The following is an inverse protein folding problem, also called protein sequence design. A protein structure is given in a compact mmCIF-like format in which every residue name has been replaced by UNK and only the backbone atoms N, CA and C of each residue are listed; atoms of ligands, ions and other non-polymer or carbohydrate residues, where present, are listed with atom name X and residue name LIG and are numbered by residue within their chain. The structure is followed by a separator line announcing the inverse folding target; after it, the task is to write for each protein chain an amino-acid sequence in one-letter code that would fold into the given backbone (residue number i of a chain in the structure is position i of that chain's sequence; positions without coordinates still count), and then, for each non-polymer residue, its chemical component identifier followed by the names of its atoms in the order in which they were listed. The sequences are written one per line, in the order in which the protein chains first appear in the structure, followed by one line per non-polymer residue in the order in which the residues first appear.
data_IF_935237854597
#
_entry.id   IF_935237854597
#
_cell.length_a   1.000
_cell.length_b   1.000
_cell.length_c   1.000
_cell.angle_alpha   90.00
_cell.angle_beta   90.00
_cell.angle_gamma   90.00
#
_symmetry.space_group_name_H-M   'P 1'
#
loop_
_entity.id
_entity.type
_entity.pdbx_description
1 polymer ?
#
# COMPACT_ATOMS: atom_id res chain seq x y z
N UNK A 1 -3.13 -24.82 -7.89
CA UNK A 1 -3.72 -24.22 -9.10
C UNK A 1 -2.67 -22.71 -8.84
N UNK A 2 -1.91 -22.26 -9.44
CA UNK A 2 -1.32 -20.90 -9.49
C UNK A 2 -1.78 -19.75 -10.26
N UNK A 3 -1.89 -18.73 -9.66
CA UNK A 3 -3.00 -17.62 -10.23
C UNK A 3 -1.73 -17.37 -11.31
N UNK A 4 -2.69 -17.16 -12.40
CA UNK A 4 -2.21 -16.30 -13.80
C UNK A 4 -2.43 -15.17 -13.68
N UNK A 5 -2.22 -13.86 -13.81
CA UNK A 5 -2.83 -12.84 -14.16
C UNK A 5 -3.67 -12.51 -15.62
N UNK A 6 -3.11 -13.24 -16.45
CA UNK A 6 -3.39 -13.13 -17.72
C UNK A 6 -5.00 -14.13 -18.10
N UNK A 7 -5.02 -14.78 -17.12
CA UNK A 7 -6.50 -15.65 -17.16
C UNK A 7 -7.62 -15.07 -16.39
N UNK A 8 -7.13 -14.19 -14.73
CA UNK A 8 -7.92 -13.97 -13.81
C UNK A 8 -7.85 -12.35 -13.73
N UNK A 9 -7.95 -11.72 -14.11
CA UNK A 9 -7.47 -10.04 -13.84
C UNK A 9 -7.99 -9.16 -12.91
N UNK A 10 -9.46 -10.21 -12.14
CA UNK A 10 -10.38 -9.41 -10.94
C UNK A 10 -9.62 -10.31 -9.62
N UNK A 11 -9.04 -10.77 -9.86
CA UNK A 11 -8.19 -11.93 -8.54
C UNK A 11 -8.99 -13.02 -8.54
N UNK A 12 -8.66 -13.97 -7.83
CA UNK A 12 -8.73 -15.49 -7.26
C UNK A 12 -10.59 -15.45 -7.12
N UNK A 13 -11.56 -15.60 -7.17
CA UNK A 13 -13.09 -15.37 -6.63
C UNK A 13 -13.06 -15.80 -5.52
N UNK A 14 -12.34 -17.15 -4.73
CA UNK A 14 -12.18 -17.44 -3.49
C UNK A 14 -11.17 -16.52 -2.50
N UNK A 15 -10.59 -15.15 -3.40
CA UNK A 15 -9.75 -14.33 -2.49
C UNK A 15 -8.02 -14.70 -2.44
N UNK A 16 -7.15 -14.05 -2.35
CA UNK A 16 -5.84 -14.51 -2.73
C UNK A 16 -5.06 -14.98 -0.89
N UNK A 17 -5.70 -14.60 -0.35
CA UNK A 17 -5.14 -15.26 1.27
C UNK A 17 -5.64 -16.79 1.54
N UNK A 18 -7.29 -16.80 0.94
CA UNK A 18 -7.48 -18.27 1.38
C UNK A 18 -6.98 -19.36 0.19
N UNK A 19 -6.75 -18.84 -1.29
CA UNK A 19 -5.65 -19.68 -2.28
C UNK A 19 -4.27 -19.81 -1.57
N UNK A 20 -3.56 -18.94 -0.75
CA UNK A 20 -2.35 -19.43 -0.07
C UNK A 20 -2.20 -20.03 0.68
N UNK A 21 -3.36 -20.57 1.67
CA UNK A 21 -3.27 -21.58 2.68
C UNK A 21 -3.87 -22.81 1.85
N UNK A 22 -4.89 -22.90 0.77
CA UNK A 22 -4.72 -23.89 0.19
C UNK A 22 -3.56 -24.03 -0.54
N UNK A 23 -2.67 -23.40 -1.14
CA UNK A 23 -1.51 -24.16 -1.51
C UNK A 23 -0.67 -24.60 -0.37
N UNK A 24 -0.97 -24.73 0.49
CA UNK A 24 -0.30 -25.61 1.62
C UNK A 24 -0.86 -27.21 1.34
N UNK A 25 -1.64 -27.11 0.15
CA UNK A 25 -2.35 -28.84 -0.01
C UNK A 25 -0.80 -29.79 -0.39
N UNK A 26 0.22 -29.10 -0.87
CA UNK A 26 1.49 -30.15 -1.44
C UNK A 26 2.37 -30.63 -0.31
N UNK A 27 1.72 -29.97 0.78
CA UNK A 27 2.41 -30.76 2.40
C UNK A 27 1.44 -32.25 2.35
N UNK A 28 0.37 -32.03 2.00
CA UNK A 28 -0.19 -33.71 1.89
C UNK A 28 0.17 -34.66 0.92
N UNK A 29 0.92 -33.98 0.05
CA UNK A 29 1.60 -34.95 -0.67
C UNK A 29 3.24 -35.37 -0.09
N UNK A 30 3.57 -34.38 0.48
CA UNK A 30 4.79 -35.21 1.68
C UNK A 30 4.52 -35.87 3.23
N UNK A 31 3.32 -35.26 3.50
CA UNK A 31 2.86 -36.20 4.45
C UNK A 31 2.32 -37.78 3.65
N UNK A 32 1.86 -37.64 2.61
CA UNK A 32 2.20 -39.50 1.94
C UNK A 32 3.02 -40.23 1.90
N UNK A 33 4.19 -39.50 1.21
CA UNK A 33 5.55 -39.95 1.08
C UNK A 33 6.23 -40.07 2.26
N UNK A 34 6.05 -39.47 3.30
CA UNK A 34 6.35 -39.71 4.80
C UNK A 34 5.56 -41.33 5.27
N UNK A 35 4.55 -41.46 4.66
CA UNK A 35 3.50 -42.60 5.28
C UNK A 35 4.04 -43.71 4.48
N UNK A 36 4.43 -43.70 3.28
CA UNK A 36 4.93 -44.51 2.44
C UNK A 36 6.35 -44.91 2.86
N UNK A 37 6.77 -44.25 3.54
CA UNK A 37 8.23 -44.64 4.05
C UNK A 37 8.11 -45.20 5.75
N UNK A 38 7.34 -44.70 5.98
CA UNK A 38 6.99 -45.64 8.05
C UNK A 38 6.31 -46.69 7.31
N UNK A 39 5.42 -46.82 6.55
CA UNK A 39 4.77 -47.96 5.91
C UNK A 39 5.95 -49.28 5.23
N UNK A 40 6.83 -49.11 4.65
CA UNK A 40 7.89 -49.61 4.13
C UNK A 40 8.98 -50.12 4.98
N UNK A 41 9.13 -48.69 5.79
CA UNK A 41 9.86 -49.24 7.20
C UNK A 41 9.14 -50.39 8.19
N UNK A 42 8.07 -50.00 8.24
CA UNK A 42 7.09 -51.26 9.17
C UNK A 42 7.11 -52.58 8.50
N UNK A 43 6.72 -52.66 7.28
CA UNK A 43 6.98 -53.58 6.52
C UNK A 43 7.58 -54.61 6.57
N UNK A 44 9.54 -53.90 6.22
CA UNK A 44 10.75 -54.66 5.92
C UNK A 44 11.05 -55.12 7.81
N UNK A 45 10.29 -54.37 8.55
CA UNK A 45 10.56 -54.80 9.82
C UNK A 45 10.04 -55.61 10.48
N UNK A 46 8.49 -56.10 10.17
CA UNK A 46 7.66 -57.19 10.25
C UNK A 46 8.49 -58.57 9.63
N UNK A 47 8.71 -58.23 8.17
CA UNK A 47 9.39 -59.48 7.38
C UNK A 47 10.76 -59.78 8.15
N UNK A 48 11.88 -59.18 8.70
CA UNK A 48 12.68 -59.64 9.36
C UNK A 48 12.92 -60.17 10.59
N UNK A 49 11.61 -59.55 11.14
CA UNK A 49 11.41 -60.05 12.36
C UNK A 49 11.04 -61.72 12.75
N UNK A 50 10.24 -61.98 11.73
CA UNK A 50 10.15 -63.87 11.61
C UNK A 50 11.58 -64.32 11.05
N UNK A 51 12.43 -63.84 10.50
CA UNK A 51 13.49 -64.56 10.29
C UNK A 51 14.76 -65.29 11.47
N UNK A 52 15.13 -66.44 11.23
CA UNK A 52 16.16 -67.25 12.32
C UNK A 52 16.94 -65.91 12.24
N UNK A 53 17.70 -65.26 13.74
CA UNK A 53 18.75 -64.32 13.99
C UNK A 53 20.29 -65.38 14.17
N UNK A 54 20.04 -66.67 13.88
CA UNK A 54 21.78 -67.30 14.33
C UNK A 54 22.89 -66.73 13.15
N UNK A 55 22.24 -66.22 12.14
CA UNK A 55 22.94 -66.32 11.14
C UNK A 55 23.83 -64.48 10.85
N UNK A 56 23.16 -63.31 11.71
CA UNK A 56 22.86 -62.40 11.33
C UNK A 56 24.72 -61.21 11.70
N UNK A 57 24.94 -60.53 10.47
CA UNK A 57 26.08 -60.05 10.67
C UNK A 57 25.65 -58.45 11.01
N UNK A 58 26.77 -57.85 11.59
CA UNK A 58 26.38 -56.45 12.54
C UNK A 58 25.57 -55.40 11.41
N UNK A 59 25.75 -55.33 10.27
CA UNK A 59 25.40 -54.86 9.62
C UNK A 59 23.80 -54.88 9.46
N UNK A 60 23.53 -56.42 9.60
CA UNK A 60 21.73 -56.12 9.48
C UNK A 60 20.72 -55.94 10.73
N UNK A 61 22.10 -55.83 11.40
CA UNK A 61 21.23 -55.23 13.27
C UNK A 61 20.99 -53.48 12.68
N UNK A 62 21.94 -53.17 12.11
CA UNK A 62 22.23 -51.59 11.77
C UNK A 62 21.03 -51.41 11.10
N UNK A 63 20.71 -52.17 10.37
CA UNK A 63 19.53 -52.23 8.49
C UNK A 63 18.10 -51.99 9.57
N UNK A 64 18.21 -53.31 10.34
CA UNK A 64 16.69 -53.15 11.34
C UNK A 64 16.86 -52.02 12.50
N UNK A 65 17.31 -51.37 13.27
CA UNK A 65 17.83 -50.23 13.58
C UNK A 65 16.97 -49.07 12.85
N UNK A 66 17.73 -48.94 11.33
CA UNK A 66 17.65 -47.70 10.83
C UNK A 66 16.19 -48.21 10.05
N UNK A 67 15.63 -49.14 9.85
CA UNK A 67 13.73 -49.37 9.49
C UNK A 67 13.28 -48.96 10.18
N UNK A 68 13.38 -49.39 11.99
CA UNK A 68 12.99 -48.81 13.13
C UNK A 68 12.82 -47.62 13.05
N UNK A 69 13.55 -47.20 13.21
CA UNK A 69 13.95 -45.07 13.18
C UNK A 69 12.78 -44.45 11.83
N UNK A 70 13.08 -45.12 10.34
CA UNK A 70 12.40 -44.84 9.29
C UNK A 70 10.83 -45.57 9.62
N UNK A 71 10.20 -46.12 10.04
CA UNK A 71 8.59 -46.83 10.50
C UNK A 71 8.60 -45.50 11.32
N UNK A 72 8.91 -45.73 12.74
CA UNK A 72 8.38 -44.54 13.64
C UNK A 72 8.48 -43.31 12.99
N UNK A 73 9.41 -42.71 12.63
CA UNK A 73 9.78 -41.49 12.16
C UNK A 73 8.81 -41.37 11.06
N UNK A 74 8.69 -41.67 9.96
CA UNK A 74 7.83 -41.40 8.92
C UNK A 74 6.51 -41.78 9.27
N UNK A 75 5.61 -42.56 10.41
CA UNK A 75 4.39 -42.02 10.85
C UNK A 75 4.18 -41.44 11.75
N UNK A 76 5.10 -40.65 12.46
CA UNK A 76 4.65 -39.25 13.34
C UNK A 76 4.54 -38.23 12.23
N UNK A 77 6.07 -38.06 11.08
CA UNK A 77 5.87 -37.02 10.46
C UNK A 77 4.62 -37.07 9.55
N UNK A 78 3.91 -38.33 9.20
CA UNK A 78 3.14 -38.00 8.41
C UNK A 78 1.97 -37.82 9.14
N UNK A 79 1.41 -38.06 10.33
CA UNK A 79 0.73 -37.58 11.25
C UNK A 79 0.45 -35.78 11.55
N UNK A 80 1.94 -35.38 11.83
CA UNK A 80 1.78 -34.28 12.08
C UNK A 80 1.75 -33.24 10.45
N UNK A 81 2.68 -33.89 9.29
CA UNK A 81 1.87 -32.69 8.21
C UNK A 81 0.86 -33.14 7.74
N UNK A 82 -0.40 -34.48 8.00
CA UNK A 82 -1.21 -34.73 7.50
C UNK A 82 -2.25 -33.33 8.73
N UNK A 83 -2.13 -33.48 9.67
CA UNK A 83 -2.38 -32.59 10.75
C UNK A 83 -2.45 -31.42 10.48
N UNK A 84 -1.20 -30.69 10.04
CA UNK A 84 -1.05 -28.94 10.02
C UNK A 84 -1.53 -28.94 8.30
N UNK A 85 -1.66 -29.79 7.18
CA UNK A 85 -2.16 -29.78 6.28
C UNK A 85 -3.93 -29.74 6.35
N UNK A 86 -4.36 -30.52 7.03
CA UNK A 86 -5.95 -30.64 7.13
C UNK A 86 -6.60 -29.50 8.49
N UNK A 87 -5.61 -28.92 9.16
CA UNK A 87 -6.23 -28.06 10.05
C UNK A 87 -5.88 -26.52 9.22
N UNK A 88 -5.50 -26.40 8.02
CA UNK A 88 -5.16 -25.49 6.94
C UNK A 88 -6.25 -25.04 6.40
N UNK A 89 -6.99 -26.52 6.18
CA UNK A 89 -7.79 -25.98 4.84
C UNK A 89 -9.16 -26.49 5.81
N UNK A 90 -9.43 -27.17 6.73
CA UNK A 90 -10.46 -26.97 7.48
C UNK A 90 -10.67 -26.12 8.47
N UNK A 91 -9.82 -25.44 8.84
CA UNK A 91 -10.16 -23.94 9.72
C UNK A 91 -9.06 -23.16 9.65
N UNK A 92 -9.08 -22.47 8.26
CA UNK A 92 -8.37 -21.17 7.96
C UNK A 92 -8.27 -20.42 9.29
N UNK A 93 -9.07 -20.01 10.54
CA UNK A 93 -8.79 -19.36 11.81
C UNK A 93 -7.74 -20.10 12.45
N UNK A 94 -6.97 -21.06 12.15
CA UNK A 94 -5.95 -21.94 12.79
C UNK A 94 -4.76 -21.37 12.46
N UNK A 95 -4.90 -21.04 10.88
CA UNK A 95 -3.58 -21.22 9.75
C UNK A 95 -2.69 -19.80 9.98
N UNK A 96 -1.56 -20.32 9.84
CA UNK A 96 -0.74 -19.17 10.03
C UNK A 96 -0.64 -17.63 9.58
N UNK A 97 -1.21 -17.21 8.27
CA UNK A 97 -1.42 -16.07 7.71
C UNK A 97 -2.99 -15.69 8.85
N UNK A 98 -3.54 -16.26 9.15
CA UNK A 98 -4.60 -15.29 10.01
C UNK A 98 -4.20 -15.27 11.43
N UNK A 99 -3.20 -15.98 11.85
CA UNK A 99 -2.39 -15.43 12.99
C UNK A 99 -1.86 -14.74 12.84
N UNK A 100 -0.88 -13.98 11.92
CA UNK A 100 -0.07 -13.29 11.67
C UNK A 100 -0.59 -12.10 11.56
N UNK A 101 -1.76 -11.94 11.23
CA UNK A 101 -2.95 -10.85 10.52
C UNK A 101 -3.57 -9.93 12.06
N UNK A 102 -4.29 -11.19 12.92
CA UNK A 102 -4.54 -11.22 14.10
C UNK A 102 -4.04 -10.40 14.84
N UNK A 103 -2.56 -11.06 14.67
CA UNK A 103 -1.41 -10.22 16.07
C UNK A 103 -1.29 -9.27 15.40
N UNK A 104 -1.22 -8.79 14.46
CA UNK A 104 -0.88 -7.15 13.94
C UNK A 104 -1.83 -6.19 14.19
N UNK A 105 -2.80 -6.39 14.41
CA UNK A 105 -4.09 -5.71 15.21
C UNK A 105 -4.26 -5.08 16.59
N UNK A 106 -4.77 -3.78 16.70
CA UNK A 106 -4.76 -3.38 18.21
C UNK A 106 -5.29 -3.94 19.64
N UNK A 107 -6.08 -5.08 19.03
CA UNK A 107 -6.90 -5.62 20.19
C UNK A 107 -7.18 -7.27 19.29
N UNK A 108 -6.45 -8.07 19.64
CA UNK A 108 -6.46 -9.35 19.24
C UNK A 108 -7.30 -10.19 19.60
N UNK A 109 -7.96 -9.71 20.82
CA UNK A 109 -8.96 -10.81 21.09
C UNK A 109 -10.52 -10.31 20.67
N UNK A 110 -10.48 -8.71 20.40
CA UNK A 110 -11.59 -8.81 19.42
C UNK A 110 -11.50 -9.18 17.99
N UNK A 111 -10.59 -9.15 17.53
CA UNK A 111 -10.89 -9.49 16.23
C UNK A 111 -11.52 -10.07 15.53
N UNK A 112 -11.85 -9.81 14.08
CA UNK A 112 -13.05 -10.10 12.93
C UNK A 112 -12.64 -11.29 13.36
N UNK A 113 -13.54 -11.91 12.36
CA UNK A 113 -13.70 -13.74 12.06
C UNK A 113 -13.08 -13.55 10.65
N UNK A 114 -12.39 -14.86 10.67
CA UNK A 114 -11.11 -14.80 9.76
C UNK A 114 -11.45 -14.80 8.12
N UNK A 115 -12.99 -14.38 7.86
CA UNK A 115 -13.28 -14.51 6.55
C UNK A 115 -12.85 -12.85 6.16
N UNK A 116 -13.59 -11.96 7.44
CA UNK A 116 -13.34 -10.60 7.61
C UNK A 116 -12.09 -9.86 7.05
N UNK A 117 -11.21 -10.36 8.02
CA UNK A 117 -9.99 -10.49 8.11
C UNK A 117 -8.76 -10.60 6.83
N UNK A 118 -9.34 -11.69 6.16
CA UNK A 118 -9.13 -12.10 4.58
C UNK A 118 -9.73 -10.65 3.81
N UNK A 119 -10.79 -10.74 4.03
CA UNK A 119 -11.59 -9.73 3.26
C UNK A 119 -10.98 -8.28 3.05
N UNK A 120 -10.23 -8.03 4.08
CA UNK A 120 -9.88 -6.58 4.49
C UNK A 120 -8.40 -6.51 3.54
N UNK A 121 -7.59 -7.42 3.46
CA UNK A 121 -6.08 -7.80 3.04
C UNK A 121 -6.30 -7.95 1.71
N UNK A 122 -7.30 -8.95 0.79
CA UNK A 122 -7.44 -9.14 -0.17
C UNK A 122 -8.25 -8.08 -0.94
N UNK A 123 -8.76 -7.00 -0.37
CA UNK A 123 -9.79 -5.87 -0.90
C UNK A 123 -8.74 -4.86 -1.04
N UNK A 124 -7.64 -4.04 -0.64
CA UNK A 124 -6.63 -3.53 -0.54
C UNK A 124 -5.79 -4.48 -1.67
N UNK A 125 -5.27 -5.15 -1.56
CA UNK A 125 -4.51 -6.17 -2.76
C UNK A 125 -5.28 -5.83 -4.13
N UNK A 126 -6.76 -6.06 -4.31
CA UNK A 126 -7.39 -5.88 -5.50
C UNK A 126 -7.83 -4.51 -5.65
N UNK A 127 -7.74 -3.28 -5.25
CA UNK A 127 -7.62 -2.15 -5.60
C UNK A 127 -6.09 -1.32 -5.45
N UNK A 128 -4.98 -1.92 -4.91
CA UNK A 128 -3.78 -1.08 -4.47
C UNK A 128 -2.55 -2.06 -4.79
N UNK A 129 -3.34 -3.66 -5.37
CA UNK A 129 -2.10 -4.55 -5.54
C UNK A 129 -1.34 -4.71 -6.55
N UNK A 130 0.57 -4.36 -5.88
CA UNK A 130 1.17 -4.53 -7.18
C UNK A 130 1.83 -6.01 -6.78
N UNK A 131 2.07 -6.99 -7.87
CA UNK A 131 2.58 -8.35 -7.01
C UNK A 131 4.16 -8.69 -7.73
N UNK A 132 4.91 -9.11 -7.58
CA UNK A 132 6.38 -9.54 -7.34
C UNK A 132 6.07 -11.28 -7.49
N UNK A 133 6.24 -11.75 -8.46
CA UNK A 133 6.48 -13.13 -8.25
C UNK A 133 4.94 -13.79 -7.20
N UNK A 134 5.74 -14.39 -5.67
CA UNK A 134 4.52 -14.78 -5.11
C UNK A 134 4.12 -13.65 -3.95
N UNK A 135 4.67 -12.58 -3.96
CA UNK A 135 4.73 -11.39 -3.07
C UNK A 135 3.76 -10.64 -3.41
N UNK A 136 2.45 -10.49 -2.45
CA UNK A 136 1.89 -8.69 -3.11
C UNK A 136 1.74 -7.42 -1.95
N UNK A 137 1.87 -6.50 -2.84
CA UNK A 137 2.04 -5.11 -1.82
C UNK A 137 0.84 -4.51 -2.72
N UNK A 138 0.49 -3.80 -1.97
CA UNK A 138 -0.66 -2.99 -1.51
C UNK A 138 -1.08 -1.98 -0.75
N UNK A 139 -1.80 -1.15 -0.83
CA UNK A 139 -1.55 0.39 0.31
C UNK A 139 -1.16 0.02 1.46
N UNK A 140 -2.33 -0.67 2.19
CA UNK A 140 -2.29 -0.85 3.70
C UNK A 140 -1.46 -2.52 3.98
N UNK A 141 -1.72 -3.53 2.87
CA UNK A 141 -1.10 -4.72 3.39
C UNK A 141 0.09 -5.16 2.33
N UNK A 142 1.05 -6.01 3.06
CA UNK A 142 1.68 -6.76 2.17
C UNK A 142 1.85 -8.28 2.24
N UNK A 143 1.56 -8.85 1.55
CA UNK A 143 1.17 -10.39 1.51
C UNK A 143 2.28 -11.03 0.62
N UNK A 144 3.25 -12.19 1.45
CA UNK A 144 4.17 -13.01 0.92
C UNK A 144 3.86 -14.46 1.73
N UNK A 145 4.68 -14.96 2.15
CA UNK A 145 4.70 -16.23 3.10
C UNK A 145 3.76 -16.17 4.63
N UNK A 146 3.81 -14.69 5.11
CA UNK A 146 2.83 -13.98 6.00
C UNK A 146 3.01 -12.95 5.77
N UNK A 147 1.35 -12.33 6.65
CA UNK A 147 1.31 -10.78 6.02
C UNK A 147 1.80 -10.27 7.09
N UNK A 148 2.35 -8.98 6.27
CA UNK A 148 2.85 -7.15 7.25
C UNK A 148 1.61 -6.07 7.00
N UNK A 149 1.45 -5.33 8.30
CA UNK A 149 0.60 -4.10 7.96
C UNK A 149 1.88 -3.13 7.81
N UNK A 150 1.80 -2.40 6.94
CA UNK A 150 2.76 -1.64 6.03
C UNK A 150 2.81 -0.54 7.23
N UNK A 151 2.18 0.32 8.07
CA UNK A 151 2.81 1.37 9.19
C UNK A 151 3.51 0.48 10.02
N UNK A 152 3.43 -0.68 9.59
CA UNK A 152 4.20 -1.10 11.96
C UNK A 152 5.91 -1.70 10.78
N UNK A 153 6.05 -2.02 9.42
CA UNK A 153 6.76 -2.14 8.79
C UNK A 153 7.70 -1.28 9.79
N UNK A 154 9.33 -1.54 10.45
CA UNK A 154 10.40 -0.65 10.82
C UNK A 154 12.14 -1.21 9.82
N UNK A 155 11.60 -2.21 9.39
CA UNK A 155 12.60 -2.51 8.41
C UNK A 155 12.87 -3.62 7.39
N UNK A 156 13.72 -3.25 6.13
CA UNK A 156 13.11 -3.78 5.02
C UNK A 156 14.54 -4.17 4.47
N UNK A 157 14.47 -5.32 4.90
CA UNK A 157 16.42 -6.14 4.02
C UNK A 157 16.04 -6.92 3.05
N UNK A 158 17.21 -6.98 1.67
CA UNK A 158 17.32 -7.94 0.98
C UNK A 158 18.11 -8.79 1.10
N UNK A 159 17.98 -10.39 0.94
CA UNK A 159 19.24 -11.42 1.24
C UNK A 159 19.25 -11.66 -0.78
N UNK A 160 20.32 -11.59 -1.14
CA UNK A 160 20.78 -12.27 -2.33
C UNK A 160 22.03 -13.31 -2.36
N UNK A 161 21.67 -14.88 -2.20
CA UNK A 161 23.06 -15.47 -1.64
C UNK A 161 23.31 -16.61 -2.71
N UNK A 162 23.87 -16.82 -3.07
CA UNK A 162 24.56 -17.55 -4.35
C UNK A 162 25.62 -18.87 -3.59
N UNK A 163 25.03 -20.00 -3.18
CA UNK A 163 25.15 -21.31 -2.30
C UNK A 163 25.94 -22.07 -3.46
N UNK A 164 27.07 -22.32 -3.49
CA UNK A 164 27.47 -22.92 -4.14
C UNK A 164 27.85 -24.83 -3.59
N UNK A 165 26.83 -25.76 -3.80
CA UNK A 165 27.70 -27.14 -2.84
C UNK A 165 28.43 -27.99 -3.66
N UNK A 166 29.51 -28.57 -3.65
CA UNK A 166 29.94 -29.38 -4.24
C UNK A 166 29.75 -31.07 -3.19
N UNK A 167 29.06 -31.77 -4.31
CA UNK A 167 28.96 -33.31 -3.27
C UNK A 167 29.20 -34.14 -4.51
N UNK A 168 29.98 -34.95 -4.73
CA UNK A 168 30.18 -35.92 -6.17
C UNK A 168 30.63 -35.83 -7.01
N UNK A 169 31.63 -34.45 -7.13
CA UNK A 169 32.23 -34.15 -8.53
C UNK A 169 31.11 -33.33 -9.34
N UNK A 170 30.21 -32.84 -8.37
CA UNK A 170 29.18 -31.83 -9.25
C UNK A 170 28.92 -31.07 -8.57
N UNK A 171 29.02 -29.53 -9.32
CA UNK A 171 28.97 -28.00 -8.64
C UNK A 171 27.24 -28.07 -8.55
N UNK A 172 26.60 -27.78 -7.44
CA UNK A 172 25.24 -27.74 -7.48
C UNK A 172 25.15 -25.98 -7.03
N UNK A 173 24.49 -25.54 -7.94
CA UNK A 173 24.52 -23.89 -7.69
C UNK A 173 23.25 -23.78 -7.04
N UNK A 174 22.90 -22.88 -5.90
CA UNK A 174 21.56 -22.87 -5.74
C UNK A 174 21.53 -21.32 -5.12
N UNK A 175 20.55 -20.31 -5.91
CA UNK A 175 20.38 -18.96 -5.52
C UNK A 175 19.14 -18.61 -4.46
N UNK A 176 19.68 -18.10 -3.50
CA UNK A 176 18.52 -17.49 -2.37
C UNK A 176 18.22 -16.12 -2.46
N UNK A 177 17.07 -15.77 -2.80
CA UNK A 177 16.87 -14.35 -2.94
C UNK A 177 15.26 -14.17 -2.04
N UNK A 178 15.71 -13.62 -0.98
CA UNK A 178 14.25 -13.35 0.02
C UNK A 178 14.72 -11.64 0.36
N UNK A 179 13.12 -11.56 0.29
CA UNK A 179 12.36 -10.59 1.23
C UNK A 179 12.38 -10.70 2.55
N UNK A 180 13.06 -9.60 3.71
CA UNK A 180 13.19 -9.71 5.16
C UNK A 180 12.48 -8.67 5.44
N UNK A 181 11.21 -8.83 7.08
CA UNK A 181 10.75 -7.24 7.07
C UNK A 181 10.38 -7.48 8.54
N UNK A 182 10.99 -6.65 9.26
CA UNK A 182 11.17 -6.41 10.93
C UNK A 182 9.79 -5.44 11.21
N UNK A 183 9.01 -6.24 11.61
CA UNK A 183 7.92 -5.27 12.76
C UNK A 183 8.12 -4.65 13.63
N UNK A 184 7.55 -3.70 14.40
CA UNK A 184 7.38 -3.21 15.51
C UNK A 184 7.69 -3.82 17.17
N UNK A 185 7.07 -5.16 16.63
CA UNK A 185 7.59 -6.19 17.48
C UNK A 185 8.78 -6.40 17.60
N UNK A 186 9.80 -6.08 16.88
CA UNK A 186 10.91 -7.17 16.55
C UNK A 186 10.61 -8.64 15.89
N UNK A 187 9.29 -8.76 15.38
CA UNK A 187 9.02 -10.04 14.57
C UNK A 187 9.79 -9.80 12.68
N UNK A 188 10.30 -11.27 12.68
CA UNK A 188 11.18 -10.92 11.60
C UNK A 188 10.32 -12.05 10.80
N UNK A 189 9.82 -11.65 9.37
CA UNK A 189 9.38 -12.03 8.56
C UNK A 189 10.33 -12.51 7.28
N UNK A 190 9.88 -13.55 6.40
CA UNK A 190 10.82 -13.40 5.36
C UNK A 190 9.93 -13.99 3.75
N UNK A 191 10.32 -13.82 3.52
CA UNK A 191 9.14 -14.54 1.55
C UNK A 191 10.49 -14.92 0.87
N UNK A 192 10.41 -15.99 0.04
CA UNK A 192 11.04 -16.21 -1.12
C UNK A 192 10.58 -15.75 -2.69
N UNK A 193 11.65 -15.23 -3.08
CA UNK A 193 11.17 -14.48 -4.22
C UNK A 193 12.16 -15.80 -5.62
N UNK A 194 11.94 -15.40 -6.63
CA UNK A 194 12.44 -16.45 -8.22
C UNK A 194 13.60 -15.75 -8.83
N UNK A 195 13.19 -14.15 -8.75
CA UNK A 195 14.56 -13.61 -9.06
C UNK A 195 14.42 -12.57 -8.31
N UNK A 196 15.94 -12.14 -8.36
CA UNK A 196 16.54 -10.45 -7.79
C UNK A 196 16.14 -9.28 -7.92
N UNK A 197 15.31 -9.56 -10.06
CA UNK A 197 14.39 -8.75 -10.21
C UNK A 197 12.93 -8.27 -9.47
N UNK A 198 12.31 -9.00 -8.93
CA UNK A 198 11.13 -9.13 -8.32
C UNK A 198 11.63 -8.62 -7.25
N UNK A 199 12.94 -8.89 -6.32
CA UNK A 199 13.07 -8.18 -5.17
C UNK A 199 13.55 -6.61 -5.16
N UNK A 200 13.89 -6.98 -6.11
CA UNK A 200 14.43 -5.09 -6.03
C UNK A 200 13.11 -4.32 -6.90
N UNK A 201 12.20 -4.69 -7.61
CA UNK A 201 10.87 -4.18 -7.48
C UNK A 201 9.80 -4.29 -6.39
N UNK A 202 9.91 -5.20 -5.48
CA UNK A 202 9.17 -5.40 -4.64
C UNK A 202 10.12 -4.15 -3.64
N UNK A 203 10.92 -4.19 -3.65
CA UNK A 203 12.05 -3.30 -2.23
C UNK A 203 11.37 -1.67 -2.95
N UNK A 204 11.34 -1.29 -4.32
CA UNK A 204 11.52 0.01 -4.52
C UNK A 204 9.59 0.29 -4.21
N UNK A 205 8.83 -0.61 -4.66
CA UNK A 205 7.50 -0.73 -4.10
C UNK A 205 7.45 -0.21 -2.77
N UNK A 206 7.76 -0.90 -1.74
CA UNK A 206 8.00 -0.67 -0.07
C UNK A 206 8.52 0.55 0.10
N UNK A 207 9.65 1.27 -0.55
CA UNK A 207 10.20 2.50 -0.15
C UNK A 207 8.95 3.63 -0.76
N UNK A 208 8.49 3.17 -1.39
CA UNK A 208 7.56 4.36 -1.73
C UNK A 208 6.25 4.27 -0.54
N UNK A 209 5.79 2.85 -0.06
CA UNK A 209 4.74 3.00 0.54
C UNK A 209 4.66 2.81 2.39
N UNK A 210 6.19 2.88 2.35
CA UNK A 210 6.97 2.91 3.71
C UNK A 210 8.03 3.85 3.54
N UNK A 211 8.14 4.87 3.21
CA UNK A 211 9.35 5.95 3.06
C UNK A 211 10.65 5.79 4.61
N UNK A 212 9.66 5.95 5.88
CA UNK A 212 10.17 5.96 6.78
C UNK A 212 10.55 4.37 7.59
N UNK A 213 10.91 3.40 6.92
CA UNK A 213 11.21 1.79 7.35
C UNK A 213 12.66 2.34 6.74
N UNK A 214 13.73 1.89 7.35
CA UNK A 214 15.17 1.31 7.33
C UNK A 214 15.40 0.08 6.20
N UNK A 215 15.96 0.79 4.76
CA UNK A 215 16.11 -0.12 4.28
C UNK A 215 17.73 -0.78 3.68
N UNK A 216 17.79 -1.58 3.74
CA UNK A 216 19.25 -2.59 3.87
C UNK A 216 19.31 -3.85 3.26
N UNK A 217 20.44 -4.32 3.44
CA UNK A 217 21.06 -5.68 3.36
C UNK A 217 20.77 -6.90 3.93
N UNK A 218 20.62 -7.82 4.34
CA UNK A 218 20.18 -8.96 5.12
C UNK A 218 22.40 -9.19 5.73
N UNK A 219 22.35 -9.24 6.77
CA UNK A 219 23.32 -9.24 7.80
C UNK A 219 24.09 -8.35 7.99
N UNK A 220 23.23 -7.12 7.43
CA UNK A 220 24.26 -5.58 7.51
C UNK A 220 24.14 -4.94 8.82
N UNK A 221 25.05 -3.96 9.06
CA UNK A 221 24.67 -3.67 10.56
C UNK A 221 23.21 -3.24 10.86
N UNK A 222 23.17 -2.28 9.96
CA UNK A 222 21.21 -1.73 10.19
C UNK A 222 20.54 -2.76 10.26
N UNK A 223 20.73 -3.89 9.91
CA UNK A 223 19.77 -5.12 10.23
C UNK A 223 20.24 -6.12 11.72
N UNK A 224 21.44 -5.99 11.75
CA UNK A 224 21.43 -6.76 13.34
C UNK A 224 21.16 -5.32 14.51
N UNK A 225 21.33 -4.27 14.36
CA UNK A 225 21.08 -3.38 15.34
C UNK A 225 19.34 -3.57 15.61
N UNK A 226 19.01 -3.54 14.43
CA UNK A 226 17.16 -3.46 14.38
C UNK A 226 17.03 -4.79 14.79
N UNK A 227 17.50 -5.99 14.49
CA UNK A 227 16.78 -7.06 14.46
C UNK A 227 17.12 -7.91 15.85
N UNK A 228 18.28 -7.54 16.79
CA UNK A 228 18.76 -8.08 17.91
C UNK A 228 18.92 -7.07 18.84
N UNK A 229 18.53 -5.30 18.52
CA UNK A 229 18.42 -4.29 19.38
C UNK A 229 17.52 -5.09 20.89
N UNK A 230 18.64 -4.44 21.96
CA UNK A 230 17.63 -4.52 22.99
C UNK A 230 16.54 -3.34 23.64
N UNK A 231 15.92 -3.93 24.55
CA UNK A 231 14.73 -2.92 24.77
C UNK A 231 14.92 -1.71 24.78
N UNK A 232 16.21 -0.85 25.45
CA UNK A 232 16.39 0.39 25.21
C UNK A 232 16.54 1.21 23.69
N UNK A 233 17.39 0.05 23.13
CA UNK A 233 18.18 0.42 21.49
C UNK A 233 16.86 0.66 20.66
N UNK A 234 15.83 -0.55 21.52
CA UNK A 234 14.66 -0.76 20.18
C UNK A 234 14.11 0.76 20.54
N UNK A 235 13.39 1.04 21.51
CA UNK A 235 13.29 2.50 22.33
C UNK A 235 13.09 3.39 21.30
N UNK A 236 14.74 3.48 21.06
CA UNK A 236 15.38 4.60 20.06
C UNK A 236 15.01 3.96 18.95
N UNK A 237 15.14 3.02 18.26
CA UNK A 237 15.16 3.28 17.18
C UNK A 237 13.30 3.39 16.70
N UNK A 238 12.47 2.91 17.25
CA UNK A 238 10.93 3.14 17.15
C UNK A 238 10.28 4.75 17.41
N UNK A 239 11.26 5.16 18.27
CA UNK A 239 10.73 7.04 18.41
C UNK A 239 11.69 7.42 17.08
N UNK A 240 12.59 7.02 16.69
CA UNK A 240 13.40 7.72 15.29
C UNK A 240 13.00 7.52 14.40
N UNK A 241 12.04 6.40 13.89
CA UNK A 241 10.85 6.05 13.34
C UNK A 241 10.13 6.62 12.74
N UNK A 242 9.39 6.85 14.23
CA UNK A 242 8.37 7.56 14.49
C UNK A 242 8.94 9.21 13.98
N UNK A 243 9.62 9.88 13.90
CA UNK A 243 10.00 11.22 13.67
C UNK A 243 10.04 11.30 12.56
N UNK A 244 10.54 9.92 11.68
CA UNK A 244 10.49 10.21 10.24
C UNK A 244 9.51 10.06 9.19
N UNK A 245 8.68 9.29 10.17
CA UNK A 245 7.18 9.21 9.81
C UNK A 245 6.36 10.85 9.96
N UNK A 246 6.49 11.24 10.51
CA UNK A 246 6.04 12.10 10.98
C UNK A 246 6.41 13.56 9.97
N UNK A 247 7.46 13.73 9.60
CA UNK A 247 8.23 14.62 8.63
C UNK A 247 7.70 14.38 6.91
N UNK A 248 7.87 12.86 6.71
CA UNK A 248 7.19 12.16 5.65
C UNK A 248 5.41 12.38 5.73
N UNK A 249 5.17 12.00 6.13
CA UNK A 249 3.25 13.02 6.57
C UNK A 249 3.51 14.10 6.45
N UNK A 250 4.00 15.51 7.33
CA UNK A 250 4.13 17.10 6.94
C UNK A 250 4.48 16.81 5.54
N UNK A 251 5.48 16.23 4.82
CA UNK A 251 5.98 17.04 3.85
C UNK A 251 4.66 16.64 2.13
N UNK A 252 4.31 15.50 2.73
CA UNK A 252 2.84 14.78 1.39
C UNK A 252 1.81 15.56 2.04
N UNK A 253 1.52 16.28 3.18
CA UNK A 253 0.88 17.09 3.77
C UNK A 253 0.53 18.93 2.58
N UNK A 254 2.37 18.73 3.50
CA UNK A 254 2.10 20.43 2.61
C UNK A 254 2.19 19.95 0.88
N UNK A 255 2.82 19.06 0.36
CA UNK A 255 2.55 18.86 -1.06
C UNK A 255 1.19 18.54 -1.98
N UNK A 256 0.98 18.36 -0.95
CA UNK A 256 -0.85 18.47 -0.93
C UNK A 256 -1.39 19.49 -1.15
N UNK A 257 -0.88 20.40 0.20
CA UNK A 257 -1.49 21.61 0.20
C UNK A 257 -0.79 22.82 -0.09
N UNK A 258 0.19 22.96 -1.09
CA UNK A 258 1.33 23.25 -2.14
C UNK A 258 0.16 23.56 -3.55
N UNK A 259 -0.57 24.82 -3.51
CA UNK A 259 -1.00 25.36 -4.61
C UNK A 259 0.08 25.30 -5.97
N UNK A 260 0.00 25.10 -6.97
CA UNK A 260 0.73 25.63 -7.92
C UNK A 260 1.11 27.37 -7.95
N UNK A 261 2.19 27.39 -7.62
CA UNK A 261 3.03 28.71 -6.69
C UNK A 261 3.21 30.21 -8.09
N UNK A 262 2.31 29.09 -9.49
CA UNK A 262 2.38 30.41 -10.05
C UNK A 262 0.79 30.95 -10.23
N UNK A 263 0.53 31.39 -9.28
CA UNK A 263 -0.77 32.13 -8.92
C UNK A 263 -0.52 33.47 -7.59
N UNK A 264 -1.07 34.46 -8.24
CA UNK A 264 -1.14 35.83 -6.81
C UNK A 264 -2.92 35.90 -6.48
N UNK A 265 -2.87 35.64 -5.30
CA UNK A 265 -4.08 36.13 -4.56
C UNK A 265 -3.78 37.65 -4.15
N UNK A 266 -5.06 38.32 -4.48
CA UNK A 266 -5.26 39.79 -3.85
C UNK A 266 -6.22 39.23 -2.71
N UNK A 267 -6.31 39.73 -1.42
CA UNK A 267 -6.65 39.82 -0.35
C UNK A 267 -7.77 41.04 -0.03
N UNK A 268 -8.62 40.85 0.63
CA UNK A 268 -9.58 42.01 0.61
C UNK A 268 -8.81 43.43 1.38
N UNK A 269 -8.33 43.71 1.76
CA UNK A 269 -7.43 44.69 2.00
C UNK A 269 -6.70 45.21 1.55
N UNK A 270 -6.50 44.59 0.37
CA UNK A 270 -5.65 44.92 -0.97
C UNK A 270 -4.45 44.57 -0.95
N UNK A 271 -3.93 43.88 -0.05
CA UNK A 271 -2.47 43.19 0.28
C UNK A 271 -2.05 41.60 -0.69
N UNK A 272 -1.35 41.30 -1.15
CA UNK A 272 -0.93 40.55 -2.23
C UNK A 272 -0.09 39.40 -1.67
N UNK A 273 -0.28 38.01 -1.97
CA UNK A 273 0.13 36.73 -1.91
C UNK A 273 0.50 35.98 -2.44
N UNK A 274 1.74 35.26 -3.00
CA UNK A 274 2.02 34.19 -3.60
C UNK A 274 1.92 32.96 -2.88
N UNK A 275 1.95 32.85 -1.34
CA UNK A 275 1.98 32.24 -0.99
C UNK A 275 0.77 31.62 -0.72
N UNK A 276 -0.05 31.03 -1.52
CA UNK A 276 -1.52 30.63 -1.64
C UNK A 276 -1.36 29.10 -1.10
N UNK A 277 -2.30 28.77 -0.04
CA UNK A 277 -2.63 27.48 0.58
C UNK A 277 -4.09 27.64 0.58
N UNK A 278 -4.85 26.02 0.82
CA UNK A 278 -6.09 25.80 0.53
C UNK A 278 -6.90 26.34 1.80
N UNK A 279 -6.28 25.78 2.96
CA UNK A 279 -6.72 26.92 4.02
C UNK A 279 -6.99 28.20 4.52
N UNK A 280 -6.22 29.11 3.56
CA UNK A 280 -6.16 30.26 3.63
C UNK A 280 -7.73 30.42 2.46
N UNK A 281 -7.86 30.14 1.54
CA UNK A 281 -8.62 30.04 0.27
C UNK A 281 -10.27 29.73 0.77
N UNK A 282 -9.92 28.12 1.58
CA UNK A 282 -11.75 28.21 2.30
C UNK A 282 -11.75 29.07 3.45
N UNK A 283 -10.56 29.89 4.42
CA UNK A 283 -11.22 30.68 4.97
C UNK A 283 -11.84 31.98 4.69
N UNK A 284 -11.59 32.37 3.39
CA UNK A 284 -11.96 33.38 2.51
C UNK A 284 -13.74 33.36 2.24
N UNK A 285 -13.86 31.96 2.29
CA UNK A 285 -14.69 31.45 1.69
C UNK A 285 -16.09 31.77 2.60
N UNK A 286 -15.54 31.09 3.62
CA UNK A 286 -16.59 31.11 4.79
C UNK A 286 -16.63 32.00 5.91
N UNK A 287 -15.59 32.73 5.60
CA UNK A 287 -15.48 34.14 7.03
C UNK A 287 -17.10 35.38 6.76
N UNK A 288 -17.22 34.96 5.95
CA UNK A 288 -18.52 36.31 5.56
C UNK A 288 -19.92 35.59 6.10
N UNK A 289 -19.94 34.04 6.45
CA UNK A 289 -20.50 33.27 7.01
C UNK A 289 -20.60 33.21 8.43
N UNK A 290 -19.58 34.01 9.25
CA UNK A 290 -19.06 34.07 10.18
C UNK A 290 -19.25 35.31 10.63
N UNK A 291 -18.78 36.19 10.10
CA UNK A 291 -18.94 37.52 10.30
C UNK A 291 -19.85 38.89 9.96
N UNK A 292 -20.35 38.44 8.81
CA UNK A 292 -21.69 38.68 8.10
C UNK A 292 -21.40 40.49 7.27
N UNK A 293 -19.60 40.12 7.08
CA UNK A 293 -18.72 41.11 6.27
C UNK A 293 -18.09 40.52 4.93
N UNK A 294 -18.80 41.46 4.10
CA UNK A 294 -18.24 41.06 2.15
C UNK A 294 -16.90 40.59 2.62
N UNK A 295 -16.01 39.52 1.70
CA UNK A 295 -14.40 39.44 1.96
C UNK A 295 -14.48 39.30 0.36
N UNK A 296 -14.42 40.05 -0.25
CA UNK A 296 -13.75 39.94 -1.69
C UNK A 296 -12.42 39.41 -1.93
N UNK A 297 -12.07 38.64 -2.73
CA UNK A 297 -10.82 38.52 -3.48
C UNK A 297 -10.30 37.73 -4.81
N UNK A 298 -9.57 37.93 -4.86
CA UNK A 298 -9.29 37.94 -6.44
C UNK A 298 -7.82 36.90 -6.75
N UNK A 299 -7.97 35.91 -7.61
CA UNK A 299 -7.06 34.40 -7.85
C UNK A 299 -6.39 35.33 -9.51
N UNK A 300 -5.45 35.27 -9.38
CA UNK A 300 -4.54 35.62 -10.90
C UNK A 300 -3.46 34.46 -10.92
N UNK A 301 -3.76 33.83 -12.08
CA UNK A 301 -2.34 32.63 -12.53
C UNK A 301 -1.24 33.67 -13.14
N UNK A 302 -0.43 33.31 -13.02
CA UNK A 302 1.17 34.14 -14.05
C UNK A 302 1.36 33.67 -15.40
N UNK A 303 0.79 32.44 -15.59
CA UNK A 303 0.31 32.17 -17.23
C UNK A 303 -1.47 31.64 -17.13
N UNK A 304 -2.07 32.35 -18.24
CA UNK A 304 -3.73 32.08 -18.61
C UNK A 304 -4.05 30.89 -18.39
N UNK A 305 -4.90 30.63 -17.97
CA UNK A 305 -5.46 29.19 -17.92
C UNK A 305 -6.09 28.92 -19.21
N UNK A 306 -5.61 27.76 -19.83
CA UNK A 306 -6.87 27.43 -20.95
C UNK A 306 -7.71 26.62 -20.95
N UNK A 307 -8.84 26.75 -21.20
CA UNK A 307 -9.89 25.92 -21.53
C UNK A 307 -10.34 25.26 -22.67
N UNK A 308 -11.46 24.54 -22.98
CA UNK A 308 -11.65 24.00 -24.02
C UNK A 308 -11.94 25.07 -25.07
N UNK A 309 -12.60 26.27 -24.54
CA UNK A 309 -13.10 27.25 -25.95
C UNK A 309 -12.43 28.99 -25.50
N UNK A 310 -11.84 28.90 -24.02
CA UNK A 310 -11.69 30.46 -23.89
C UNK A 310 -10.27 30.18 -22.71
N UNK A 311 -9.92 31.18 -22.47
CA UNK A 311 -8.79 31.54 -21.97
C UNK A 311 -8.91 32.35 -20.24
N UNK A 312 -8.66 31.95 -19.95
CA UNK A 312 -9.01 32.86 -18.57
C UNK A 312 -7.86 33.22 -17.81
N UNK A 313 -7.99 34.49 -17.54
CA UNK A 313 -7.09 35.38 -17.17
C UNK A 313 -7.08 35.43 -15.23
N UNK A 314 -8.19 35.34 -14.94
CA UNK A 314 -8.55 35.99 -13.42
C UNK A 314 -9.95 35.13 -12.86
N UNK A 315 -9.64 34.72 -11.64
CA UNK A 315 -10.99 34.78 -10.89
C UNK A 315 -11.03 35.46 -9.37
N UNK A 316 -12.64 36.28 -9.67
CA UNK A 316 -12.90 37.03 -8.55
C UNK A 316 -13.81 36.53 -7.98
N UNK A 317 -13.75 36.68 -6.33
CA UNK A 317 -14.83 36.06 -5.57
C UNK A 317 -15.83 36.58 -4.88
N UNK A 318 -16.57 37.00 -4.66
CA UNK A 318 -17.30 37.60 -3.90
C UNK A 318 -17.85 36.73 -3.27
N UNK A 319 -17.80 36.41 -1.58
CA UNK A 319 -18.35 35.03 -0.91
C UNK A 319 -19.62 36.36 -0.12
N UNK A 320 -20.49 35.38 -0.36
CA UNK A 320 -21.74 35.53 0.20
C UNK A 320 -22.25 35.14 1.74
N UNK A 321 -22.89 35.96 2.06
CA UNK A 321 -22.96 35.70 3.56
C UNK A 321 -23.93 34.94 3.65
N UNK A 322 -24.45 34.41 5.28
CA UNK A 322 -25.24 32.91 5.42
C UNK A 322 -26.50 32.98 4.41
N UNK A 323 -26.63 33.57 4.01
CA UNK A 323 -28.39 33.72 3.21
C UNK A 323 -27.89 34.25 1.80
N UNK A 324 -27.09 34.56 1.50
CA UNK A 324 -26.82 35.43 -0.03
C UNK A 324 -26.04 34.36 -0.68
N UNK A 325 -26.02 34.27 -2.05
CA UNK A 325 -25.03 33.57 -2.36
C UNK A 325 -23.87 33.59 -3.03
N UNK A 326 -22.66 32.92 -3.27
CA UNK A 326 -21.27 32.97 -3.29
C UNK A 326 -21.18 33.50 -5.07
N UNK A 327 -20.82 34.36 -5.38
CA UNK A 327 -20.62 34.77 -6.73
C UNK A 327 -19.46 34.91 -7.26
N UNK A 328 -18.82 34.15 -8.05
CA UNK A 328 -17.91 34.33 -9.06
C UNK A 328 -17.89 34.76 -10.12
N UNK A 329 -16.73 35.50 -10.91
CA UNK A 329 -16.75 36.18 -11.85
C UNK A 329 -15.37 35.29 -12.42
N UNK A 330 -15.44 34.71 -13.79
CA UNK A 330 -14.53 34.27 -14.42
C UNK A 330 -14.09 35.15 -15.72
N UNK A 331 -12.91 35.82 -15.65
CA UNK A 331 -12.97 37.13 -16.42
C UNK A 331 -11.65 36.29 -17.70
N UNK A 332 -11.95 36.48 -18.85
CA UNK A 332 -11.60 35.62 -20.03
C UNK A 332 -10.16 36.86 -20.21
N UNK A 333 -8.68 36.06 -20.90
CA UNK A 333 -7.36 36.62 -21.25
C UNK A 333 -7.82 37.59 -22.48
N UNK A 334 -7.42 38.54 -22.51
CA UNK A 334 -7.88 39.70 -23.55
C UNK A 334 -6.14 39.60 -24.57
N UNK A 335 -5.60 38.37 -24.76
CA UNK A 335 -4.49 37.89 -25.29
C UNK A 335 -3.24 39.08 -25.15
N UNK A 336 -3.21 40.05 -23.85
CA UNK A 336 -1.84 40.97 -23.58
C UNK A 336 -1.61 40.68 -22.14
N UNK A 337 -0.76 40.67 -21.56
CA UNK A 337 -0.71 40.99 -20.15
C UNK A 337 -0.42 42.77 -20.21
N UNK A 338 -1.58 42.75 -18.69
CA UNK A 338 -2.05 44.19 -18.34
C UNK A 338 -3.26 44.57 -18.88
N UNK A 339 -3.67 44.15 -19.99
CA UNK A 339 -5.14 44.77 -20.76
C UNK A 339 -6.52 43.73 -19.76
N UNK A 340 -7.15 44.06 -19.40
CA UNK A 340 -8.49 43.20 -18.97
C UNK A 340 -9.32 42.97 -20.12
N UNK A 341 -9.50 41.77 -19.41
CA UNK A 341 -10.66 41.04 -20.42
C UNK A 341 -12.00 41.17 -21.00
N UNK A 342 -12.04 41.40 -22.10
CA UNK A 342 -13.73 42.21 -22.70
C UNK A 342 -14.84 41.71 -22.29
N UNK A 343 -14.57 39.85 -22.10
CA UNK A 343 -15.52 39.49 -21.32
C UNK A 343 -15.28 38.52 -19.98
N UNK A 344 -16.41 38.24 -19.53
CA UNK A 344 -16.47 37.52 -17.98
C UNK A 344 -17.71 36.75 -17.96
N UNK A 345 -17.30 35.45 -17.02
CA UNK A 345 -18.30 34.75 -16.81
C UNK A 345 -19.08 34.96 -15.42
N UNK A 346 -20.01 35.09 -15.23
CA UNK A 346 -20.46 35.14 -13.77
C UNK A 346 -21.26 33.38 -13.50
N UNK A 347 -21.80 33.69 -12.03
CA UNK A 347 -22.51 32.54 -11.58
C UNK A 347 -22.48 32.84 -10.35
N UNK A 348 -23.94 32.78 -9.71
CA UNK A 348 -24.43 32.55 -8.40
C UNK A 348 -24.33 31.29 -7.55
N UNK A 349 -23.79 30.71 -6.73
CA UNK A 349 -23.37 29.47 -6.32
C UNK A 349 -23.80 29.51 -4.98
N UNK A 350 -23.61 27.88 -4.35
CA UNK A 350 -23.62 28.06 -2.89
C UNK A 350 -22.25 27.72 -2.71
N UNK A 351 -21.38 27.85 -1.20
CA UNK A 351 -20.58 27.78 -0.71
C UNK A 351 -19.62 26.43 -1.32
N UNK A 352 -20.49 25.34 -1.34
CA UNK A 352 -19.50 24.23 -1.69
C UNK A 352 -19.47 23.92 -2.54
N UNK A 353 -20.06 24.80 -4.11
CA UNK A 353 -20.47 24.66 -4.93
C UNK A 353 -18.78 25.57 -5.30
N UNK A 354 -18.87 27.17 -5.10
CA UNK A 354 -17.90 28.04 -4.96
C UNK A 354 -16.22 27.26 -4.28
N UNK A 355 -16.35 26.74 -3.49
CA UNK A 355 -14.93 25.73 -2.81
C UNK A 355 -14.46 25.18 -3.78
N UNK A 356 -15.91 24.23 -4.84
CA UNK A 356 -15.19 22.97 -5.87
C UNK A 356 -14.40 23.88 -6.68
N UNK A 357 -15.06 25.00 -7.42
CA UNK A 357 -14.59 26.04 -8.28
C UNK A 357 -13.23 26.18 -8.09
N UNK A 358 -13.14 27.30 -6.76
CA UNK A 358 -11.97 27.98 -6.57
C UNK A 358 -11.31 26.80 -6.48
N UNK A 359 -11.02 25.65 -5.90
CA UNK A 359 -10.16 24.57 -5.86
C UNK A 359 -9.79 23.97 -6.94
N UNK A 360 -10.76 23.78 -7.82
CA UNK A 360 -10.61 23.66 -9.02
C UNK A 360 -9.55 24.72 -10.05
N UNK A 361 -9.94 25.68 -10.23
CA UNK A 361 -8.66 27.23 -10.73
C UNK A 361 -7.42 27.24 -10.15
N UNK A 362 -7.45 27.18 -8.79
CA UNK A 362 -6.22 26.33 -7.80
C UNK A 362 -5.66 25.39 -8.54
N UNK A 363 -5.66 24.82 -9.32
CA UNK A 363 -5.02 23.31 -9.89
C UNK A 363 -4.67 23.60 -11.51
N UNK A 364 -5.41 24.89 -11.87
CA UNK A 364 -5.33 25.04 -13.17
C UNK A 364 -6.62 24.38 -14.06
N UNK A 365 -7.58 24.09 -13.03
CA UNK A 365 -8.62 23.81 -14.39
C UNK A 365 -9.88 24.58 -14.45
N UNK A 366 -9.97 24.75 -15.31
CA UNK A 366 -11.26 25.41 -15.71
C UNK A 366 -12.94 24.68 -15.52
N UNK A 367 -13.71 25.57 -14.41
CA UNK A 367 -15.48 24.88 -14.43
C UNK A 367 -16.14 24.83 -15.59
N UNK A 368 -17.14 24.12 -15.78
CA UNK A 368 -17.94 23.86 -16.67
C UNK A 368 -18.59 25.17 -16.73
N UNK A 369 -18.93 26.19 -17.86
CA UNK A 369 -19.70 27.09 -18.38
C UNK A 369 -20.92 27.22 -18.26
N UNK A 370 -21.67 25.91 -18.34
CA UNK A 370 -22.89 25.73 -18.09
C UNK A 370 -23.48 26.62 -17.31
N UNK A 371 -24.93 26.95 -17.22
CA UNK A 371 -25.18 28.12 -16.85
C UNK A 371 -24.19 29.38 -15.80
N UNK A 372 -23.39 29.51 -16.96
CA UNK A 372 -22.75 30.72 -16.55
C UNK A 372 -23.69 31.86 -17.34
N UNK A 373 -23.65 33.22 -16.86
CA UNK A 373 -23.98 34.41 -17.27
C UNK A 373 -23.02 35.19 -18.32
N UNK A 374 -23.09 35.55 -19.45
CA UNK A 374 -21.85 35.98 -19.93
C UNK A 374 -22.22 37.39 -19.78
N UNK A 375 -21.20 37.88 -19.93
CA UNK A 375 -20.86 39.62 -18.94
C UNK A 375 -19.94 40.62 -19.80
N UNK A 376 -20.47 41.26 -20.72
CA UNK A 376 -19.21 42.06 -21.08
C UNK A 376 -18.91 43.77 -20.26
N UNK A 377 -17.88 43.99 -21.00
CA UNK A 377 -17.12 44.70 -19.91
C UNK A 377 -17.14 46.13 -19.79
N UNK A 378 -18.14 47.21 -19.45
CA UNK A 378 -18.36 48.43 -19.30
C UNK A 378 -17.33 49.52 -18.02
N UNK A 379 -16.32 49.54 -19.39
CA UNK A 379 -15.63 50.82 -18.44
C UNK A 379 -15.09 49.36 -17.45
N UNK A 380 -15.27 50.33 -15.92
CA UNK A 380 -15.14 49.38 -14.56
C UNK A 380 -15.69 48.34 -14.00
N UNK A 381 -16.89 48.44 -15.01
CA UNK A 381 -17.68 47.39 -14.29
C UNK A 381 -18.70 46.30 -15.23
N UNK A 382 -18.97 45.33 -14.77
CA UNK A 382 -19.99 44.38 -15.92
C UNK A 382 -20.86 44.38 -15.91
N UNK A 383 -21.53 44.17 -16.88
CA UNK A 383 -23.06 44.05 -17.77
C UNK A 383 -23.28 42.57 -18.26
N UNK A 384 -24.27 42.67 -18.52
CA UNK A 384 -24.83 41.28 -18.86
C UNK A 384 -24.80 41.67 -20.77
N UNK A 385 -23.97 40.26 -21.37
CA UNK A 385 -24.13 40.87 -22.93
C UNK A 385 -25.22 40.45 -23.27
N UNK A 386 -25.89 41.92 -24.18
CA UNK A 386 -26.94 41.12 -24.80
C UNK A 386 -26.87 39.92 -25.72
N UNK A 387 -27.41 38.70 -25.11
CA UNK A 387 -27.51 37.90 -26.78
C UNK A 387 -28.11 38.56 -28.23
N UNK A 388 -27.32 39.12 -28.92
CA UNK A 388 -27.35 39.16 -30.57
C UNK A 388 -28.57 37.83 -30.67
N UNK A 389 -29.49 37.54 -31.31
CA UNK A 389 -30.29 36.50 -31.93
C UNK A 389 -29.80 36.40 -33.33
#
# INVERSE_FOLDING_TARGET
MWWNKKQQPDGPEEGYCLQRTRGRLFQLIWAAVFLLMGAAGIVWVIANWTEDRSGWEYMDYIKMAIAGVLAAGGMLGAVYEAYTGLRDVLCPEKSSLAKSIRAQLSHPEEAPPVRELFAMVDQDLKQNGRWFGKLGIGKEWVLGDEVSHIPRIRGVFSRVEKKTSNSGGRIRVTHIVQLWIVDNRQKRQFTNLNSPQELEGAINCLRQRAPAAIFGTYGSKEYNDLAYAGEMEWYVHDRDYRQRNAQFEEQEYERQNILPQNQVLTLPDGSVTSRITWDILHQLLVWPNRTGEPSPFQLVPGIPIQGESHTFSRLACLPGGSQKPTRILLEEYSGSPGRPGTYAWTRDMSVSEAEEVVQNWSQGRIPSLDGWILMERAGRTWQEAIKQQ
#
